data_IF_709226653248
#
_entry.id   IF_709226653248
#
_cell.length_a   1.000
_cell.length_b   1.000
_cell.length_c   1.000
_cell.angle_alpha   90.00
_cell.angle_beta   90.00
_cell.angle_gamma   90.00
#
_symmetry.space_group_name_H-M   'P 1'
#
loop_
_entity.id
_entity.type
_entity.pdbx_description
1 polymer ?
#
# COMPACT_ATOMS: atom_id res chain seq x y z
N UNK A 1 25.36 -98.89 -43.18
CA UNK A 1 23.84 -98.72 -42.51
C UNK A 1 24.41 -98.43 -40.90
N UNK A 2 23.25 -97.55 -40.36
CA UNK A 2 23.19 -96.60 -39.22
C UNK A 2 23.23 -95.37 -39.55
N UNK A 3 23.06 -94.24 -39.41
CA UNK A 3 21.63 -93.95 -38.76
C UNK A 3 21.58 -93.35 -37.35
N UNK A 4 21.49 -91.52 -37.66
CA UNK A 4 20.71 -90.34 -37.28
C UNK A 4 20.89 -90.48 -35.29
N UNK A 5 21.21 -89.60 -34.97
CA UNK A 5 20.25 -88.41 -34.32
C UNK A 5 21.41 -86.75 -34.08
N UNK A 6 20.08 -86.32 -34.52
CA UNK A 6 20.39 -84.59 -34.20
C UNK A 6 19.43 -84.34 -32.78
N UNK A 7 20.16 -83.99 -31.55
CA UNK A 7 19.63 -83.52 -30.81
C UNK A 7 19.69 -81.96 -30.92
N UNK A 8 18.45 -81.32 -30.74
CA UNK A 8 18.50 -79.79 -31.14
C UNK A 8 18.31 -79.33 -29.67
N UNK A 9 19.80 -78.57 -29.31
CA UNK A 9 19.02 -77.60 -27.55
C UNK A 9 18.12 -76.97 -27.49
N UNK A 10 17.39 -76.66 -26.39
CA UNK A 10 16.55 -75.18 -26.22
C UNK A 10 17.15 -74.08 -26.28
N UNK A 11 16.58 -73.05 -27.07
CA UNK A 11 16.99 -71.43 -26.64
C UNK A 11 15.93 -71.43 -25.14
N UNK A 12 16.52 -71.20 -24.25
CA UNK A 12 16.23 -70.94 -22.83
C UNK A 12 15.62 -68.92 -23.23
N UNK A 13 14.42 -68.83 -23.32
CA UNK A 13 13.65 -67.49 -23.11
C UNK A 13 14.74 -66.56 -21.76
N UNK A 14 15.18 -65.82 -21.54
CA UNK A 14 15.50 -65.28 -20.61
C UNK A 14 15.98 -63.68 -21.34
N UNK A 15 15.03 -63.31 -22.18
CA UNK A 15 14.99 -61.64 -22.35
C UNK A 15 14.77 -60.85 -21.98
N UNK A 16 16.21 -60.13 -20.83
CA UNK A 16 15.98 -59.48 -19.53
C UNK A 16 16.86 -57.94 -20.69
N UNK A 17 16.75 -56.51 -20.53
CA UNK A 17 17.14 -55.91 -21.59
C UNK A 17 18.77 -55.34 -20.70
N UNK A 18 19.61 -54.84 -21.54
CA UNK A 18 20.62 -54.55 -21.35
C UNK A 18 20.57 -53.46 -20.08
N UNK A 19 21.36 -54.27 -18.74
CA UNK A 19 21.61 -53.07 -18.04
C UNK A 19 22.00 -51.90 -18.11
N UNK A 20 21.34 -50.83 -17.80
CA UNK A 20 22.27 -49.72 -17.94
C UNK A 20 23.13 -49.08 -16.61
N UNK A 21 23.80 -50.11 -16.04
CA UNK A 21 24.82 -49.78 -15.48
C UNK A 21 25.89 -49.86 -15.83
N UNK A 22 26.58 -50.48 -17.28
CA UNK A 22 27.82 -51.09 -17.68
C UNK A 22 28.75 -49.82 -18.19
N UNK A 23 27.81 -48.52 -18.96
CA UNK A 23 28.61 -47.86 -20.10
C UNK A 23 28.96 -46.88 -18.80
N UNK A 24 29.02 -47.02 -17.98
CA UNK A 24 29.68 -45.79 -16.76
C UNK A 24 31.01 -45.94 -16.37
N UNK A 25 31.89 -47.00 -16.32
CA UNK A 25 32.76 -47.70 -16.01
C UNK A 25 34.04 -48.48 -16.58
N UNK A 26 33.27 -48.36 -18.19
CA UNK A 26 34.03 -48.87 -18.78
C UNK A 26 35.76 -47.81 -19.87
N UNK A 27 35.54 -46.77 -19.00
CA UNK A 27 36.50 -45.37 -19.41
C UNK A 27 37.71 -45.43 -18.78
N UNK A 28 37.91 -45.82 -17.10
CA UNK A 28 38.33 -45.31 -16.45
C UNK A 28 39.66 -46.38 -16.07
N UNK A 29 40.34 -46.33 -17.02
CA UNK A 29 41.73 -46.95 -16.84
C UNK A 29 42.85 -45.82 -16.65
N UNK A 30 42.85 -45.78 -15.27
CA UNK A 30 44.05 -44.54 -14.32
C UNK A 30 43.19 -43.57 -13.43
N UNK A 31 43.37 -43.99 -12.18
CA UNK A 31 43.41 -42.81 -11.35
C UNK A 31 41.69 -42.27 -11.10
N UNK A 32 40.79 -42.94 -10.31
CA UNK A 32 39.97 -42.53 -9.34
C UNK A 32 40.11 -41.38 -9.00
N UNK A 33 39.69 -40.12 -9.56
CA UNK A 33 38.94 -39.09 -9.26
C UNK A 33 37.24 -39.33 -8.74
N UNK A 34 36.52 -39.52 -7.75
CA UNK A 34 34.99 -38.86 -8.06
C UNK A 34 34.69 -37.62 -8.53
N UNK A 35 34.28 -37.53 -9.53
CA UNK A 35 33.91 -36.54 -10.34
C UNK A 35 33.02 -36.08 -9.58
N UNK A 36 32.69 -35.45 -8.12
CA UNK A 36 31.83 -34.65 -7.45
C UNK A 36 31.64 -33.45 -8.84
N UNK A 37 30.65 -33.95 -9.55
CA UNK A 37 29.40 -33.39 -10.31
C UNK A 37 29.19 -31.77 -8.95
N UNK A 38 29.83 -30.68 -8.83
CA UNK A 38 29.58 -29.89 -8.15
C UNK A 38 28.49 -28.98 -8.63
N UNK A 39 27.18 -29.45 -8.15
CA UNK A 39 25.60 -28.41 -8.54
C UNK A 39 26.22 -27.07 -8.28
N UNK A 40 26.22 -26.36 -8.86
CA UNK A 40 26.39 -25.22 -8.91
C UNK A 40 25.31 -24.27 -8.03
N UNK A 41 25.46 -24.35 -6.57
CA UNK A 41 24.68 -23.81 -5.53
C UNK A 41 23.47 -22.69 -6.30
N UNK A 42 24.30 -21.53 -6.75
CA UNK A 42 24.23 -20.32 -7.52
C UNK A 42 22.72 -20.20 -8.43
N UNK A 43 22.78 -21.51 -9.23
CA UNK A 43 21.90 -21.64 -10.17
C UNK A 43 20.32 -22.23 -9.72
N UNK A 44 19.34 -21.74 -10.19
CA UNK A 44 18.29 -22.20 -9.66
C UNK A 44 17.33 -23.42 -9.97
N UNK A 45 18.14 -22.83 -10.99
CA UNK A 45 17.27 -24.59 -12.29
C UNK A 45 17.37 -26.13 -11.38
N UNK A 46 18.87 -26.36 -10.43
CA UNK A 46 18.86 -27.31 -9.64
C UNK A 46 18.39 -26.76 -7.86
N UNK A 47 17.75 -26.25 -7.41
CA UNK A 47 16.95 -25.87 -6.02
C UNK A 47 16.06 -26.92 -5.41
N UNK A 48 16.29 -27.41 -5.10
CA UNK A 48 14.98 -28.30 -4.43
C UNK A 48 14.00 -27.66 -3.58
N UNK A 49 12.88 -28.11 -4.01
CA UNK A 49 11.69 -27.92 -3.87
C UNK A 49 11.76 -26.74 -2.24
N UNK A 50 12.40 -27.45 -1.30
CA UNK A 50 12.26 -26.82 0.10
C UNK A 50 13.24 -25.23 0.16
N UNK A 51 14.37 -25.27 -0.91
CA UNK A 51 14.92 -23.98 -1.06
C UNK A 51 13.86 -22.93 -1.84
N UNK A 52 13.16 -23.33 -2.69
CA UNK A 52 12.17 -23.00 -3.61
C UNK A 52 10.97 -22.37 -2.20
N UNK A 53 10.18 -23.05 -1.19
CA UNK A 53 9.52 -22.60 -0.32
C UNK A 53 10.54 -21.18 0.59
N UNK A 54 11.92 -21.90 1.23
CA UNK A 54 12.43 -20.68 1.65
C UNK A 54 12.91 -19.36 1.15
N UNK A 55 12.78 -19.49 0.18
CA UNK A 55 12.99 -18.25 -1.33
C UNK A 55 11.28 -17.66 -1.49
N UNK A 56 10.31 -18.24 -1.15
CA UNK A 56 9.14 -17.29 -1.09
C UNK A 56 8.83 -16.76 0.26
N UNK A 57 9.29 -17.67 1.41
CA UNK A 57 9.08 -17.56 2.47
C UNK A 57 9.88 -15.95 2.88
N UNK A 58 10.83 -15.98 2.43
CA UNK A 58 11.73 -15.16 2.72
C UNK A 58 11.33 -13.62 1.35
N UNK A 59 10.69 -13.78 0.55
CA UNK A 59 9.90 -12.56 -0.60
C UNK A 59 8.54 -12.32 0.53
N UNK A 60 8.04 -13.38 1.07
CA UNK A 60 6.61 -13.11 1.23
C UNK A 60 6.86 -11.63 2.82
N UNK A 61 7.96 -12.41 3.64
CA UNK A 61 8.73 -11.85 4.73
C UNK A 61 8.91 -10.18 4.37
N UNK A 62 9.75 -10.01 3.42
CA UNK A 62 9.98 -8.94 2.58
C UNK A 62 9.21 -7.67 2.25
N UNK A 63 8.19 -8.77 2.20
CA UNK A 63 6.68 -7.81 1.23
C UNK A 63 5.55 -7.72 2.63
N UNK A 64 5.90 -8.14 3.56
CA UNK A 64 4.94 -7.73 4.66
C UNK A 64 5.42 -6.61 5.60
N UNK A 65 7.14 -6.71 5.56
CA UNK A 65 7.50 -5.44 6.16
C UNK A 65 6.92 -4.23 5.60
N UNK A 66 7.67 -4.43 3.94
CA UNK A 66 7.71 -2.96 2.98
C UNK A 66 6.10 -2.56 3.68
N UNK A 67 4.74 -3.49 3.35
CA UNK A 67 3.85 -3.12 3.60
C UNK A 67 3.19 -2.64 4.77
N UNK A 68 3.67 -3.26 6.06
CA UNK A 68 3.87 -2.61 7.49
C UNK A 68 4.38 -1.38 7.71
N UNK A 69 5.38 -0.87 7.21
CA UNK A 69 5.91 0.24 7.29
C UNK A 69 5.10 1.09 5.97
N UNK A 70 4.91 0.63 4.83
CA UNK A 70 3.85 1.89 4.31
C UNK A 70 2.88 2.24 5.01
N UNK A 71 1.73 1.17 5.84
CA UNK A 71 0.86 1.32 6.75
C UNK A 71 1.29 2.72 7.94
N UNK A 72 2.32 2.16 8.70
CA UNK A 72 2.50 3.10 9.61
C UNK A 72 3.02 4.40 9.70
N UNK A 73 3.59 4.52 7.84
CA UNK A 73 4.08 5.65 7.48
C UNK A 73 2.46 6.37 6.60
N UNK A 74 1.41 5.92 6.18
CA UNK A 74 0.04 6.97 6.09
C UNK A 74 -0.81 7.08 6.95
N UNK A 75 -0.98 6.55 8.01
CA UNK A 75 -1.36 6.71 9.51
C UNK A 75 -1.20 8.04 10.26
N UNK A 76 -0.20 8.60 10.01
CA UNK A 76 -0.05 9.37 11.10
C UNK A 76 -0.26 10.92 10.07
N UNK A 77 -0.68 11.00 8.88
CA UNK A 77 -0.97 12.29 8.26
C UNK A 77 -2.42 12.86 8.26
N UNK A 78 -3.53 12.24 9.52
CA UNK A 78 -4.97 12.55 9.25
C UNK A 78 -5.06 14.17 9.41
N UNK A 79 -4.55 15.06 9.92
CA UNK A 79 -4.58 16.50 10.45
C UNK A 79 -3.50 17.25 9.24
N UNK A 80 -3.16 18.13 8.85
CA UNK A 80 -2.45 19.20 8.78
C UNK A 80 -2.37 19.84 10.31
N UNK A 81 -0.54 19.89 10.59
CA UNK A 81 -0.78 20.43 12.33
C UNK A 81 -0.22 21.90 11.96
N UNK A 82 -1.84 22.49 12.31
CA UNK A 82 -2.72 23.67 12.84
C UNK A 82 -1.62 24.81 13.67
N UNK A 83 -1.30 25.94 13.46
CA UNK A 83 -0.70 26.81 14.22
C UNK A 83 -2.33 27.63 14.70
N UNK A 84 -2.04 27.65 15.87
CA UNK A 84 -2.97 28.58 16.76
C UNK A 84 -2.60 30.02 16.43
N UNK A 85 -3.75 30.55 16.26
CA UNK A 85 -4.20 31.97 15.71
C UNK A 85 -4.51 32.35 17.23
N UNK A 86 -3.94 33.96 16.72
CA UNK A 86 -3.68 35.06 18.04
C UNK A 86 -4.52 36.02 17.71
N UNK A 87 -5.90 36.35 18.10
CA UNK A 87 -6.47 37.38 18.01
C UNK A 87 -6.04 38.39 19.19
N UNK A 88 -6.36 39.71 18.68
CA UNK A 88 -6.44 40.75 19.69
C UNK A 88 -8.03 41.79 19.19
N UNK A 89 -8.04 41.85 20.47
CA UNK A 89 -9.36 42.89 20.36
C UNK A 89 -9.08 44.37 19.50
N UNK A 90 -10.15 44.69 18.35
CA UNK A 90 -9.80 45.71 17.80
C UNK A 90 -10.96 46.87 18.67
N UNK A 91 -12.20 46.08 18.62
CA UNK A 91 -13.21 47.50 18.40
C UNK A 91 -13.64 47.19 19.70
N UNK A 92 -14.68 48.09 20.15
CA UNK A 92 -15.70 47.23 21.62
C UNK A 92 -17.00 48.50 21.05
N UNK A 93 -18.11 47.66 20.23
CA UNK A 93 -19.08 49.01 20.31
C UNK A 93 -20.02 48.70 21.66
N UNK A 94 -20.74 49.52 21.99
CA UNK A 94 -21.87 49.29 23.44
C UNK A 94 -22.10 50.50 23.81
N UNK A 95 -22.89 50.52 24.74
CA UNK A 95 -23.29 51.54 25.14
C UNK A 95 -24.58 52.06 24.69
N UNK A 96 -25.04 53.54 25.59
CA UNK A 96 -25.73 54.14 24.99
C UNK A 96 -25.26 55.16 23.17
N UNK A 97 -23.84 54.90 22.71
CA UNK A 97 -23.79 55.48 22.19
C UNK A 97 -22.78 54.42 20.74
N UNK A 98 -23.53 52.84 20.88
CA UNK A 98 -23.72 52.22 20.05
C UNK A 98 -23.74 52.10 18.54
N UNK A 99 -25.08 52.81 18.25
CA UNK A 99 -25.04 53.38 17.21
C UNK A 99 -24.32 54.50 16.14
N UNK A 100 -23.43 54.95 17.15
CA UNK A 100 -22.30 56.46 16.65
C UNK A 100 -20.84 55.87 15.39
N UNK A 101 -21.41 54.68 15.50
CA UNK A 101 -20.57 53.87 14.80
C UNK A 101 -20.91 53.36 13.52
N UNK A 102 -22.22 53.64 13.41
CA UNK A 102 -22.73 52.83 12.07
C UNK A 102 -23.58 54.31 11.55
N UNK A 103 -23.69 54.01 10.27
CA UNK A 103 -24.44 55.12 9.33
C UNK A 103 -25.69 54.52 9.67
N UNK A 104 -26.57 55.37 9.04
CA UNK A 104 -28.01 55.15 8.61
C UNK A 104 -28.18 54.82 7.28
N UNK A 105 -28.44 54.04 6.72
CA UNK A 105 -28.57 54.13 5.15
C UNK A 105 -30.11 53.98 5.37
N UNK A 106 -30.63 55.12 4.16
CA UNK A 106 -31.96 55.74 3.47
C UNK A 106 -32.05 55.95 1.99
N UNK A 107 -31.15 55.04 1.24
CA UNK A 107 -31.53 54.43 0.18
C UNK A 107 -32.92 53.68 0.27
N UNK A 108 -32.68 53.50 -1.22
CA UNK A 108 -33.98 52.17 -1.81
C UNK A 108 -33.05 50.89 -1.12
N UNK A 109 -33.90 49.99 -1.01
CA UNK A 109 -33.07 48.60 -0.64
C UNK A 109 -33.02 47.95 -2.04
N UNK A 110 -31.33 48.14 -2.29
CA UNK A 110 -30.77 46.90 -2.87
C UNK A 110 -31.33 45.37 -3.47
N UNK A 111 -31.98 44.69 -2.50
CA UNK A 111 -32.57 44.03 -2.43
C UNK A 111 -33.69 43.51 -3.20
N UNK A 112 -34.41 44.93 -3.20
CA UNK A 112 -35.76 45.32 -3.84
C UNK A 112 -36.58 44.62 -2.51
N UNK A 113 -37.14 44.53 -1.94
CA UNK A 113 -37.62 44.70 -0.65
C UNK A 113 -38.57 45.52 -0.02
N UNK A 114 -39.65 45.31 0.58
CA UNK A 114 -41.16 45.78 0.87
C UNK A 114 -40.45 46.46 1.92
N UNK A 115 -39.64 47.43 2.39
CA UNK A 115 -38.59 47.88 3.12
C UNK A 115 -38.59 49.41 2.59
N UNK A 116 -38.69 50.69 3.91
CA UNK A 116 -38.24 51.97 3.91
C UNK A 116 -37.17 52.32 4.68
N UNK A 117 -36.25 52.48 4.78
CA UNK A 117 -35.09 52.92 5.03
C UNK A 117 -35.19 54.23 5.93
N UNK A 118 -35.20 54.66 7.09
CA UNK A 118 -35.20 55.77 7.75
C UNK A 118 -34.35 56.39 7.95
N UNK A 119 -33.69 57.89 8.41
CA UNK A 119 -32.49 58.67 8.80
C UNK A 119 -32.62 58.42 10.58
N UNK A 120 -31.47 58.32 11.42
CA UNK A 120 -31.21 58.25 12.82
C UNK A 120 -32.29 58.93 13.07
N UNK A 121 -32.41 60.60 12.73
CA UNK A 121 -33.82 61.15 13.90
C UNK A 121 -35.28 59.92 13.81
N UNK A 122 -35.24 60.43 12.57
CA UNK A 122 -36.90 59.21 12.42
C UNK A 122 -36.85 58.28 12.96
N UNK A 123 -36.05 57.34 12.97
CA UNK A 123 -35.57 55.93 13.90
C UNK A 123 -35.33 56.09 14.91
N UNK A 124 -35.15 57.01 15.99
CA UNK A 124 -35.33 57.80 17.47
C UNK A 124 -36.49 57.89 17.62
N UNK A 125 -37.05 59.04 16.83
CA UNK A 125 -38.56 59.54 16.97
C UNK A 125 -39.69 58.42 17.00
N UNK A 126 -39.18 57.45 16.36
CA UNK A 126 -39.92 56.36 16.27
C UNK A 126 -39.78 55.34 17.15
N UNK A 127 -38.49 55.16 17.67
CA UNK A 127 -38.65 54.01 18.82
C UNK A 127 -37.99 52.48 17.88
N UNK A 128 -37.49 52.64 16.75
CA UNK A 128 -37.06 51.75 15.84
C UNK A 128 -35.63 51.47 15.88
N UNK A 129 -35.09 52.21 17.36
CA UNK A 129 -33.30 52.08 17.22
C UNK A 129 -33.28 51.99 18.66
N UNK A 130 -32.89 51.43 19.30
CA UNK A 130 -32.94 51.96 21.39
C UNK A 130 -31.30 50.92 21.45
N UNK A 131 -30.47 51.74 22.39
CA UNK A 131 -29.40 51.56 22.91
C UNK A 131 -29.29 51.75 24.69
N UNK A 132 -28.83 50.60 25.17
CA UNK A 132 -28.73 50.63 26.45
C UNK A 132 -27.54 50.98 27.22
N UNK A 133 -27.26 51.45 28.42
CA UNK A 133 -26.14 51.97 28.98
C UNK A 133 -25.30 50.15 29.33
N UNK A 134 -25.79 49.51 29.18
CA UNK A 134 -25.37 48.11 29.42
C UNK A 134 -25.88 47.01 28.61
N UNK A 135 -25.00 46.51 27.64
CA UNK A 135 -25.40 45.33 26.76
C UNK A 135 -25.59 43.92 27.63
#
# INVERSE_FOLDING_TARGET
MYSSNKYHERVTSGEIAPQYEDIRYARNKGLGQPVATSRPWWNPRYWTRKIWIAVVALVVIVVVVIIAVAVTVTKKNAYPDYSPLTYNLQDTYGGQNFFDQFNYFTGYDPAHGLVHYVPQADAVNRNLTYATQNS
#
